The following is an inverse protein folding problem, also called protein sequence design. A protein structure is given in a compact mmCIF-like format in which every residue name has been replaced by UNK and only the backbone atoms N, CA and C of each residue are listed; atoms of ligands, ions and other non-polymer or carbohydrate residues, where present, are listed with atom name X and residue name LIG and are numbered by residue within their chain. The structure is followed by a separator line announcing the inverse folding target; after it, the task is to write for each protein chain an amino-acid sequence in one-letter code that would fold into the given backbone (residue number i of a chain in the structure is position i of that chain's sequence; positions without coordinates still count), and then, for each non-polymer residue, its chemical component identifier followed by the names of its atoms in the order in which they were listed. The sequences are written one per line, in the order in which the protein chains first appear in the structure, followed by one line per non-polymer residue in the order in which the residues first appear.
data_IF_717251965900
#
_entry.id   IF_717251965900
#
_cell.length_a   1.000
_cell.length_b   1.000
_cell.length_c   1.000
_cell.angle_alpha   90.00
_cell.angle_beta   90.00
_cell.angle_gamma   90.00
#
_symmetry.space_group_name_H-M   'P 1'
#
loop_
_entity.id
_entity.type
_entity.pdbx_description
1 polymer ?
#
# COMPACT_ATOMS: atom_id res chain seq x y z
N UNK A 1 6.05 -12.86 31.48
CA UNK A 1 5.88 -12.12 29.88
C UNK A 1 4.80 -11.36 29.52
N UNK A 2 4.97 -9.78 29.97
CA UNK A 2 3.89 -8.99 29.70
C UNK A 2 3.10 -9.01 28.29
N UNK A 3 1.90 -9.29 28.81
CA UNK A 3 0.76 -9.36 27.68
C UNK A 3 0.59 -7.97 26.53
N UNK A 4 -0.11 -7.75 25.60
CA UNK A 4 -0.77 -6.81 25.41
C UNK A 4 -1.54 -6.07 26.03
N UNK A 5 -2.41 -6.84 26.40
CA UNK A 5 -3.69 -6.26 27.70
C UNK A 5 -2.97 -5.88 28.70
N UNK A 6 -2.19 -5.82 29.32
CA UNK A 6 -1.53 -5.58 30.32
C UNK A 6 -0.82 -4.12 30.28
N UNK A 7 0.23 -4.11 29.29
CA UNK A 7 0.38 -2.94 28.45
C UNK A 7 -0.55 -1.91 28.35
N UNK A 8 -1.52 -2.15 27.80
CA UNK A 8 -2.81 -1.49 27.65
C UNK A 8 -3.45 -0.97 29.01
N UNK A 9 -3.50 -1.87 29.95
CA UNK A 9 -3.60 -1.22 31.33
C UNK A 9 -2.67 -0.26 31.92
N UNK A 10 -1.73 -0.76 31.46
CA UNK A 10 -0.66 -0.02 32.02
C UNK A 10 -0.74 2.01 31.59
N UNK A 11 -0.78 1.78 29.94
CA UNK A 11 -0.99 3.11 29.14
C UNK A 11 -2.34 4.00 30.04
N UNK A 12 -3.16 3.11 30.07
CA UNK A 12 -4.67 3.77 30.74
C UNK A 12 -4.55 4.65 31.95
N UNK A 13 -3.49 3.56 33.15
CA UNK A 13 -3.19 4.53 34.59
C UNK A 13 -1.92 5.55 34.22
N UNK A 14 -1.54 6.19 32.74
CA UNK A 14 -1.02 7.15 32.43
C UNK A 14 0.53 6.70 32.24
N UNK A 15 0.72 5.54 32.10
CA UNK A 15 2.15 5.13 31.98
C UNK A 15 2.85 5.42 30.10
N UNK A 16 3.60 5.72 30.30
CA UNK A 16 4.17 6.16 28.58
C UNK A 16 5.32 5.29 28.31
N UNK A 17 5.83 4.70 28.90
CA UNK A 17 6.81 3.77 29.18
C UNK A 17 6.21 2.29 28.75
N UNK A 18 5.26 2.16 29.19
CA UNK A 18 4.37 0.88 28.65
C UNK A 18 3.95 1.00 26.93
N UNK A 19 3.79 2.48 26.43
CA UNK A 19 3.95 2.57 24.97
C UNK A 19 4.55 2.20 24.34
N UNK A 20 5.80 2.94 24.76
CA UNK A 20 7.00 2.56 24.11
C UNK A 20 7.38 0.80 23.73
N UNK A 21 6.62 0.21 25.06
CA UNK A 21 6.75 -1.56 25.52
C UNK A 21 6.50 -2.37 24.29
N UNK A 22 4.43 -2.03 24.39
CA UNK A 22 3.84 -2.23 23.24
C UNK A 22 4.22 -2.04 22.09
N UNK A 23 4.74 -0.56 21.31
CA UNK A 23 5.30 -0.37 20.49
C UNK A 23 6.54 -1.65 19.87
N UNK A 24 7.63 -1.66 20.33
CA UNK A 24 8.15 -2.69 20.54
C UNK A 24 7.40 -4.43 20.42
N UNK A 25 6.92 -4.65 21.49
CA UNK A 25 6.53 -6.00 21.06
C UNK A 25 5.65 -6.43 19.77
N UNK A 26 5.10 -5.18 19.46
CA UNK A 26 4.57 -5.57 18.12
C UNK A 26 5.05 -5.01 16.84
N UNK A 27 5.86 -4.92 16.62
CA UNK A 27 6.91 -4.14 15.42
C UNK A 27 6.75 -5.62 14.57
N UNK A 28 6.40 -6.57 14.96
CA UNK A 28 6.69 -8.26 13.44
C UNK A 28 5.35 -7.74 13.18
N UNK A 29 4.32 -7.61 14.06
CA UNK A 29 3.31 -7.38 13.18
C UNK A 29 3.20 -6.54 12.55
N UNK A 30 3.84 -5.35 12.62
CA UNK A 30 3.81 -3.85 12.07
C UNK A 30 4.52 -4.04 10.84
N UNK A 31 5.98 -5.14 10.57
CA UNK A 31 6.45 -5.36 9.91
C UNK A 31 6.07 -6.48 9.08
N UNK A 32 5.08 -7.35 9.26
CA UNK A 32 4.19 -8.09 8.28
C UNK A 32 3.12 -7.55 7.72
N UNK A 33 2.88 -6.58 8.13
CA UNK A 33 1.73 -6.06 7.72
C UNK A 33 1.96 -4.63 6.14
N UNK A 34 3.25 -4.22 6.75
CA UNK A 34 4.12 -3.66 5.93
C UNK A 34 4.57 -4.42 4.55
N UNK A 35 4.96 -5.20 4.76
CA UNK A 35 5.47 -5.92 3.33
C UNK A 35 4.17 -6.40 3.22
N UNK A 36 3.36 -7.08 3.52
CA UNK A 36 1.40 -7.44 2.61
C UNK A 36 1.21 -6.63 1.78
N UNK A 37 1.31 -4.84 2.77
CA UNK A 37 0.70 -3.58 1.80
C UNK A 37 1.57 -3.67 0.73
N UNK A 38 3.13 -3.44 1.18
CA UNK A 38 4.27 -3.26 -0.20
C UNK A 38 3.79 -3.99 -1.22
N UNK A 39 3.32 -5.07 -0.92
CA UNK A 39 3.31 -6.52 -2.32
C UNK A 39 1.94 -6.11 -2.53
N UNK A 40 0.84 -5.76 -2.09
CA UNK A 40 -0.04 -5.64 -2.85
C UNK A 40 0.07 -4.41 -3.52
N UNK A 41 0.70 -3.45 -3.30
CA UNK A 41 1.27 -2.04 -3.96
C UNK A 41 2.08 -2.16 -5.20
N UNK A 42 2.54 -3.94 -5.40
CA UNK A 42 3.82 -3.64 -6.17
C UNK A 42 5.30 -3.10 -6.06
N UNK A 43 5.20 -2.65 -4.42
CA UNK A 43 6.01 -2.03 -4.15
C UNK A 43 7.68 -2.77 -4.02
N UNK A 44 7.38 -4.27 -4.01
CA UNK A 44 8.89 -5.41 -3.49
C UNK A 44 9.53 -5.75 -4.35
N UNK A 45 10.27 -4.48 -5.55
CA UNK A 45 11.36 -5.26 -6.43
C UNK A 45 12.36 -5.84 -6.13
N UNK A 46 12.41 -6.82 -6.90
CA UNK A 46 14.09 -7.42 -6.79
C UNK A 46 15.40 -6.90 -7.24
N UNK A 47 16.02 -6.88 -6.95
CA UNK A 47 17.78 -6.56 -7.54
C UNK A 47 17.89 -7.71 -8.90
N UNK A 48 18.24 -7.16 -10.09
CA UNK A 48 19.04 -8.34 -10.82
C UNK A 48 19.77 -9.98 -9.56
N UNK A 49 20.20 -9.32 -8.47
CA UNK A 49 21.12 -10.60 -8.00
C UNK A 49 20.05 -11.18 -6.57
N UNK A 50 18.72 -11.00 -6.89
CA UNK A 50 17.44 -11.40 -6.01
C UNK A 50 17.51 -10.58 -4.38
N UNK A 51 18.16 -9.52 -4.50
CA UNK A 51 18.27 -8.93 -2.85
C UNK A 51 16.47 -8.00 -3.39
N UNK A 52 16.00 -7.11 -2.55
CA UNK A 52 15.30 -6.05 -2.44
C UNK A 52 16.22 -4.87 -2.83
N UNK A 53 15.27 -4.34 -4.17
CA UNK A 53 15.60 -2.78 -4.55
C UNK A 53 15.66 -1.67 -3.48
N UNK A 54 17.06 -0.73 -3.22
CA UNK A 54 16.75 0.35 -2.33
C UNK A 54 15.49 1.03 -2.13
N UNK A 55 14.47 1.03 -3.45
CA UNK A 55 13.57 1.64 -3.50
C UNK A 55 12.47 0.97 -2.52
N UNK A 56 12.58 -0.21 -2.65
CA UNK A 56 11.66 -1.52 -1.96
C UNK A 56 11.72 -1.35 -0.45
N UNK A 57 13.40 -1.26 -0.05
CA UNK A 57 13.66 -0.92 1.42
C UNK A 57 13.10 0.10 2.35
N UNK A 58 13.56 1.32 1.29
CA UNK A 58 13.56 2.98 1.45
C UNK A 58 11.17 2.42 1.75
N UNK A 59 10.50 2.55 1.08
CA UNK A 59 8.86 1.96 0.72
C UNK A 59 8.52 1.12 2.33
N UNK A 60 9.50 -0.02 2.74
CA UNK A 60 9.15 -0.96 3.82
C UNK A 60 9.33 -0.23 5.20
N UNK A 61 11.16 0.71 5.26
CA UNK A 61 11.22 1.26 6.14
C UNK A 61 9.95 2.91 6.45
N UNK A 62 9.79 3.32 5.38
CA UNK A 62 8.37 4.41 5.58
C UNK A 62 7.16 3.83 6.35
N UNK A 63 6.72 2.38 5.67
CA UNK A 63 5.56 1.94 6.22
C UNK A 63 5.66 1.29 7.18
N UNK A 64 6.86 1.02 7.63
CA UNK A 64 6.93 0.71 9.11
C UNK A 64 6.86 1.54 10.60
N UNK A 65 7.42 2.51 10.22
CA UNK A 65 7.38 4.33 10.66
C UNK A 65 5.94 4.69 10.64
N UNK A 66 5.34 4.75 9.16
CA UNK A 66 3.71 4.70 9.46
C UNK A 66 2.70 3.93 10.39
N UNK A 67 2.90 2.83 10.20
CA UNK A 67 2.38 1.72 11.03
C UNK A 67 2.50 1.83 12.43
N UNK A 68 3.64 2.21 12.97
CA UNK A 68 4.36 2.20 14.23
C UNK A 68 3.09 3.62 14.78
N UNK A 69 3.10 4.53 13.52
CA UNK A 69 2.61 6.02 14.71
C UNK A 69 1.24 5.71 14.38
N UNK A 70 0.63 4.91 13.22
CA UNK A 70 -0.85 4.10 13.42
C UNK A 70 -1.12 3.51 14.59
N UNK A 71 0.07 2.59 15.28
CA UNK A 71 -0.27 1.90 16.55
C UNK A 71 -0.51 2.98 17.40
N UNK A 72 0.10 4.04 17.68
CA UNK A 72 -0.03 4.46 19.17
C UNK A 72 -1.12 5.57 18.84
N UNK A 73 -1.21 5.70 17.67
CA UNK A 73 -2.83 6.32 17.13
C UNK A 73 -4.20 5.78 17.79
N UNK A 74 -4.17 4.69 17.29
CA UNK A 74 -5.22 3.75 17.44
C UNK A 74 -4.76 3.31 19.27
N UNK A 75 -4.07 3.28 19.87
CA UNK A 75 -4.39 3.26 21.54
C UNK A 75 -4.65 4.36 22.12
N UNK A 76 -3.85 5.50 21.60
CA UNK A 76 -4.49 6.67 22.30
C UNK A 76 -5.73 6.65 22.28
N UNK A 77 -6.56 6.61 21.12
CA UNK A 77 -8.18 6.87 20.79
C UNK A 77 -8.65 5.77 21.60
N UNK A 78 -8.59 5.10 22.63
CA UNK A 78 -8.84 4.15 23.76
C UNK A 78 -9.72 3.51 23.41
N UNK A 79 -9.98 3.23 22.39
CA UNK A 79 -11.35 2.78 22.13
C UNK A 79 -11.67 0.99 22.20
N UNK A 80 -10.28 0.31 22.56
CA UNK A 80 -9.95 -1.69 22.49
C UNK A 80 -11.04 -2.06 23.94
N UNK A 81 -11.55 -2.75 23.59
CA UNK A 81 -12.21 -3.63 24.19
C UNK A 81 -11.52 -4.98 24.55
N UNK A 82 -11.01 -5.78 25.51
CA UNK A 82 -10.78 -6.83 25.14
C UNK A 82 -11.68 -7.98 25.37
N UNK A 83 -13.02 -7.91 25.77
CA UNK A 83 -13.76 -8.75 25.93
C UNK A 83 -14.20 -8.79 24.29
N UNK A 84 -14.46 -8.20 23.22
CA UNK A 84 -14.51 -8.44 22.09
C UNK A 84 -13.40 -8.72 21.01
N UNK A 85 -12.18 -9.07 21.41
CA UNK A 85 -11.19 -9.90 20.95
C UNK A 85 -9.93 -9.44 21.17
N UNK A 86 -9.06 -10.32 20.63
CA UNK A 86 -7.32 -9.63 20.37
C UNK A 86 -7.12 -8.64 20.13
N UNK A 87 -6.16 -7.61 20.65
CA UNK A 87 -5.57 -6.41 20.30
C UNK A 87 -4.85 -6.28 19.01
N UNK A 88 -4.41 -7.23 18.98
CA UNK A 88 -3.64 -7.61 17.01
C UNK A 88 -4.87 -8.07 16.18
N UNK A 89 -5.67 -8.39 16.55
CA UNK A 89 -7.01 -8.20 15.45
C UNK A 89 -7.46 -6.89 15.82
N UNK A 90 -7.59 -5.95 16.46
CA UNK A 90 -8.48 -4.40 16.13
C UNK A 90 -7.81 -3.77 16.15
N UNK A 91 -5.68 -3.91 15.94
CA UNK A 91 -5.18 -2.46 15.86
C UNK A 91 -4.71 -2.78 13.93
N UNK A 92 -4.79 -4.11 13.66
CA UNK A 92 -4.72 -4.64 12.22
C UNK A 92 -5.64 -3.37 10.98
N UNK A 93 -6.63 -3.65 11.63
CA UNK A 93 -7.25 -2.31 10.12
C UNK A 93 -6.89 -0.96 10.05
N UNK A 94 -6.64 -0.24 11.45
CA UNK A 94 -5.95 0.67 11.59
C UNK A 94 -3.98 0.81 10.57
N UNK A 95 -3.65 0.29 10.75
CA UNK A 95 -2.62 -0.13 10.22
C UNK A 95 -2.02 -0.43 8.63
N UNK A 96 -3.27 -0.96 8.54
CA UNK A 96 -3.57 -1.20 6.66
C UNK A 96 -3.70 -0.09 6.45
N UNK A 97 -5.14 0.84 6.98
CA UNK A 97 -5.39 2.31 6.45
C UNK A 97 -4.62 3.14 6.69
N UNK A 98 -3.74 2.84 7.90
CA UNK A 98 -2.38 4.13 7.42
C UNK A 98 -1.63 3.98 6.22
N UNK A 99 -1.25 2.83 6.45
CA UNK A 99 -0.42 1.87 5.45
C UNK A 99 -0.35 2.35 3.89
N UNK A 100 -1.52 1.86 3.83
CA UNK A 100 -2.54 2.50 2.12
C UNK A 100 -2.46 3.96 1.81
N UNK A 101 -3.01 4.63 2.85
CA UNK A 101 -3.01 6.39 2.60
C UNK A 101 -2.04 6.86 2.63
N UNK A 102 -0.93 6.19 3.51
CA UNK A 102 0.28 6.75 2.92
C UNK A 102 1.27 6.52 1.23
N UNK A 103 0.92 5.13 1.00
CA UNK A 103 1.28 4.77 -0.03
C UNK A 103 0.16 5.32 -1.42
N UNK A 104 -0.87 5.64 -1.21
CA UNK A 104 -1.85 6.73 -1.94
C UNK A 104 -1.08 8.05 -2.50
N UNK A 105 -1.14 8.82 -1.22
CA UNK A 105 -0.38 10.00 -1.49
C UNK A 105 1.15 10.31 -1.96
N UNK A 106 1.46 9.39 -1.82
CA UNK A 106 3.41 9.29 -1.99
C UNK A 106 3.34 8.78 -3.28
N UNK A 107 2.66 7.49 -4.28
CA UNK A 107 2.31 7.26 -5.35
C UNK A 107 1.97 8.07 -6.53
N UNK A 108 0.85 8.86 -5.73
CA UNK A 108 -0.24 9.36 -6.73
C UNK A 108 0.60 10.55 -7.03
N UNK A 109 1.00 10.80 -8.10
CA UNK A 109 0.66 12.25 -9.20
C UNK A 109 -0.29 12.81 -9.59
N UNK A 110 -1.48 11.96 -9.65
CA UNK A 110 -2.96 12.25 -9.65
C UNK A 110 -3.50 11.89 -8.44
N UNK A 111 -3.62 12.85 -7.25
CA UNK A 111 -4.49 11.90 -6.11
C UNK A 111 -5.94 12.27 -6.46
N UNK A 112 -6.42 11.12 -6.40
CA UNK A 112 -7.89 10.44 -6.73
C UNK A 112 -8.36 10.42 -4.78
N UNK A 113 -9.53 11.33 -5.11
CA UNK A 113 -10.42 10.76 -3.52
C UNK A 113 -10.45 9.45 -3.53
N UNK A 114 -11.01 8.99 -2.26
CA UNK A 114 -10.94 7.33 -1.62
C UNK A 114 -12.06 6.40 -2.61
N UNK A 115 -13.76 7.43 -2.69
CA UNK A 115 -14.38 6.49 -3.77
C UNK A 115 -13.40 6.23 -5.09
N UNK A 116 -13.28 7.42 -5.53
CA UNK A 116 -12.75 6.99 -6.94
C UNK A 116 -11.80 6.53 -7.04
N UNK A 117 -11.31 5.86 -6.23
CA UNK A 117 -9.61 4.75 -5.95
C UNK A 117 -10.57 3.81 -5.76
N UNK A 118 -11.17 3.68 -5.47
CA UNK A 118 -12.14 1.84 -5.17
C UNK A 118 -12.97 1.71 -6.30
N UNK A 119 -13.21 2.68 -7.25
CA UNK A 119 -13.58 2.45 -8.56
C UNK A 119 -12.73 2.23 -9.47
N UNK A 120 -11.62 2.79 -9.31
CA UNK A 120 -10.72 2.26 -9.98
C UNK A 120 -9.94 0.63 -9.82
N UNK A 121 -9.99 0.73 -8.86
CA UNK A 121 -9.43 -0.92 -8.03
C UNK A 121 -10.65 -1.85 -8.45
N UNK A 122 -11.87 -1.57 -8.29
CA UNK A 122 -13.08 -2.91 -8.81
C UNK A 122 -12.84 -2.87 -10.35
N UNK A 123 -12.73 -1.77 -10.73
CA UNK A 123 -12.82 -1.72 -12.83
C UNK A 123 -11.48 -2.24 -12.98
N UNK A 124 -10.30 -2.38 -12.48
CA UNK A 124 -8.90 -2.84 -13.03
C UNK A 124 -9.39 -4.55 -12.60
N UNK A 125 -9.91 -5.05 -11.37
CA UNK A 125 -10.26 -6.06 -11.21
C UNK A 125 -11.21 -7.18 -11.81
N UNK A 126 -11.96 -6.67 -12.21
CA UNK A 126 -13.16 -6.91 -13.19
C UNK A 126 -12.49 -6.83 -14.35
N UNK A 127 -11.56 -6.29 -15.07
CA UNK A 127 -10.89 -6.08 -16.19
C UNK A 127 -9.76 -6.99 -16.27
N UNK A 128 -9.05 -7.47 -15.65
CA UNK A 128 -7.46 -7.12 -15.99
C UNK A 128 -7.31 -8.89 -15.27
N UNK A 129 -8.47 -9.08 -14.06
CA UNK A 129 -8.35 -10.68 -13.29
C UNK A 129 -9.85 -11.84 -13.46
N UNK A 130 -10.63 -11.26 -14.02
CA UNK A 130 -12.31 -11.74 -13.90
C UNK A 130 -11.44 -11.50 -15.87
N UNK A 131 -11.14 -10.94 -16.58
CA UNK A 131 -11.05 -10.80 -17.93
C UNK A 131 -12.63 -10.23 -18.77
N UNK A 132 -13.23 -9.18 -17.74
CA UNK A 132 -14.69 -8.92 -18.54
C UNK A 132 -14.41 -7.97 -19.30
N UNK A 133 -14.95 -7.68 -20.43
CA UNK A 133 -14.88 -6.20 -21.16
C UNK A 133 -15.59 -4.97 -20.59
N UNK A 134 -14.82 -4.13 -21.06
CA UNK A 134 -15.04 -2.80 -20.83
C UNK A 134 -16.78 -2.39 -20.85
N UNK A 135 -17.35 -3.03 -21.68
CA UNK A 135 -18.77 -3.08 -21.58
C UNK A 135 -19.30 -3.91 -20.49
N UNK A 136 -19.07 -4.59 -19.89
CA UNK A 136 -19.33 -5.48 -19.20
C UNK A 136 -19.06 -4.92 -17.48
N UNK A 137 -17.91 -4.66 -17.03
CA UNK A 137 -17.48 -3.88 -15.92
C UNK A 137 -18.06 -1.98 -15.76
N UNK A 138 -18.56 -2.01 -17.41
CA UNK A 138 -19.57 -0.29 -17.02
C UNK A 138 -20.67 -0.68 -16.68
N UNK A 139 -21.20 -2.36 -17.26
CA UNK A 139 -22.78 -3.01 -16.33
C UNK A 139 -22.57 -3.30 -15.02
N UNK A 140 -21.28 -3.97 -14.34
CA UNK A 140 -21.14 -4.25 -13.04
C UNK A 140 -21.17 -3.16 -12.44
N UNK A 141 -20.22 -1.80 -12.52
CA UNK A 141 -19.73 -0.55 -11.67
C UNK A 141 -21.76 0.01 -12.07
N UNK A 142 -22.10 -0.17 -12.29
CA UNK A 142 -23.35 1.11 -13.01
C UNK A 142 -22.90 2.44 -13.27
N UNK A 143 -21.35 2.53 -14.12
CA UNK A 143 -20.66 3.69 -14.56
C UNK A 143 -21.03 3.95 -16.09
N UNK A 144 -21.13 5.25 -16.77
CA UNK A 144 -20.89 5.28 -18.23
C UNK A 144 -19.25 4.52 -18.79
N UNK A 145 -19.54 4.36 -19.50
CA UNK A 145 -18.53 3.40 -20.87
C UNK A 145 -17.32 4.62 -20.36
N UNK A 146 -17.34 5.27 -20.71
CA UNK A 146 -16.25 6.37 -20.93
C UNK A 146 -15.64 6.33 -19.28
N UNK A 147 -16.26 6.33 -18.11
CA UNK A 147 -15.40 6.83 -16.89
C UNK A 147 -14.94 5.10 -16.37
N UNK A 148 -16.00 4.60 -17.53
CA UNK A 148 -15.09 2.90 -16.83
C UNK A 148 -14.12 2.40 -17.49
N UNK A 149 -13.71 2.82 -19.06
CA UNK A 149 -12.30 3.28 -19.62
C UNK A 149 -11.32 3.80 -18.81
N UNK A 150 -11.73 4.74 -18.58
CA UNK A 150 -11.00 5.75 -17.95
C UNK A 150 -10.04 5.05 -16.60
N UNK A 151 -11.09 4.46 -15.66
CA UNK A 151 -10.78 3.60 -14.36
C UNK A 151 -9.90 2.29 -14.65
N UNK A 152 -10.19 1.71 -15.70
CA UNK A 152 -9.24 0.62 -16.16
C UNK A 152 -8.07 1.10 -16.61
N UNK A 153 -7.53 2.13 -17.56
CA UNK A 153 -5.99 2.13 -17.61
C UNK A 153 -5.78 2.97 -16.64
N UNK A 154 -6.40 3.45 -15.76
CA UNK A 154 -5.57 4.78 -14.92
C UNK A 154 -4.93 4.20 -14.08
N UNK A 155 -3.30 4.76 -14.37
CA UNK A 155 -2.51 4.13 -13.11
C UNK A 155 -2.12 4.43 -12.24
N UNK A 156 -2.31 3.17 -11.70
CA UNK A 156 -2.03 2.52 -9.81
C UNK A 156 -0.74 2.72 -9.41
N UNK A 157 0.45 2.41 -10.97
CA UNK A 157 1.71 2.50 -10.22
C UNK A 157 2.27 3.08 -11.38
N UNK A 158 3.46 4.24 -10.84
CA UNK A 158 4.31 5.14 -11.53
C UNK A 158 5.79 4.18 -11.64
N UNK A 159 6.45 4.08 -12.67
CA UNK A 159 8.17 4.01 -12.38
C UNK A 159 8.56 4.78 -12.80
N UNK A 160 10.18 4.99 -11.69
CA UNK A 160 10.93 6.05 -12.61
C UNK A 160 11.49 5.51 -13.80
N UNK A 161 11.67 6.28 -14.83
CA UNK A 161 12.36 6.06 -15.95
C UNK A 161 13.63 5.41 -15.94
N UNK A 162 14.61 6.15 -14.84
CA UNK A 162 15.87 5.82 -13.98
C UNK A 162 15.61 3.98 -13.77
N UNK A 163 14.52 3.44 -13.16
CA UNK A 163 14.18 2.38 -12.78
C UNK A 163 14.75 0.97 -13.75
N UNK A 164 14.32 1.19 -14.87
CA UNK A 164 13.97 0.99 -16.23
C UNK A 164 15.52 0.88 -17.05
N UNK A 165 16.80 1.64 -16.16
CA UNK A 165 17.86 1.51 -17.07
C UNK A 165 18.54 0.33 -16.53
N UNK A 166 19.49 -0.27 -17.77
CA UNK A 166 20.61 -1.20 -17.22
C UNK A 166 21.61 -0.41 -16.48
N UNK A 167 22.07 -0.81 -15.44
CA UNK A 167 23.87 -0.28 -15.13
C UNK A 167 24.76 -0.71 -16.34
N UNK A 168 24.19 -1.24 -16.94
CA UNK A 168 25.38 -1.93 -18.08
C UNK A 168 24.63 -1.01 -19.49
N UNK A 169 23.89 0.04 -19.69
CA UNK A 169 23.27 0.61 -20.67
C UNK A 169 23.11 2.23 -20.43
N UNK A 170 24.16 2.42 -21.57
CA UNK A 170 24.45 3.86 -22.20
C UNK A 170 23.48 4.28 -23.05
N UNK A 171 22.40 3.71 -23.23
CA UNK A 171 21.33 4.09 -23.82
C UNK A 171 20.67 4.55 -23.79
N UNK A 172 19.61 6.12 -24.39
CA UNK A 172 18.57 7.14 -24.02
C UNK A 172 17.62 6.27 -23.93
N UNK A 173 16.91 6.12 -22.57
CA UNK A 173 15.61 5.27 -22.15
C UNK A 173 14.99 6.08 -23.34
N UNK A 174 14.82 7.01 -23.39
CA UNK A 174 13.44 8.25 -23.74
C UNK A 174 13.18 7.42 -25.19
N UNK A 175 14.37 7.57 -25.86
CA UNK A 175 14.73 7.05 -27.42
C UNK A 175 14.11 5.49 -27.66
N UNK A 176 14.44 4.66 -26.41
CA UNK A 176 13.77 3.37 -26.50
C UNK A 176 12.52 3.63 -26.20
N UNK A 177 11.83 4.12 -25.30
CA UNK A 177 10.28 4.64 -25.02
C UNK A 177 9.58 4.88 -26.18
N UNK A 178 10.23 5.61 -27.10
CA UNK A 178 9.21 6.56 -27.95
C UNK A 178 9.72 6.04 -29.25
N UNK A 179 10.41 4.76 -29.45
CA UNK A 179 10.38 4.12 -30.45
C UNK A 179 9.92 3.02 -30.25
N UNK A 180 9.54 2.32 -29.31
CA UNK A 180 8.44 1.28 -29.00
C UNK A 180 7.18 1.17 -29.34
N UNK A 181 6.87 2.87 -28.89
CA UNK A 181 5.37 2.98 -29.52
C UNK A 181 5.80 3.43 -30.69
N UNK A 182 6.17 3.83 -31.65
CA UNK A 182 6.33 3.75 -33.14
C UNK A 182 6.40 2.66 -33.96
N UNK A 183 6.83 1.73 -33.22
CA UNK A 183 6.82 0.57 -33.94
C UNK A 183 5.94 -0.56 -33.57
N UNK A 184 4.81 -0.30 -32.48
CA UNK A 184 3.52 -0.59 -32.48
C UNK A 184 2.29 -0.21 -32.97
N UNK A 185 2.25 0.78 -33.90
CA UNK A 185 1.21 0.89 -35.30
C UNK A 185 1.48 0.95 -36.57
N UNK A 186 1.84 -0.68 -36.66
CA UNK A 186 1.94 -0.83 -38.06
C UNK A 186 0.51 -1.99 -38.03
#
# INVERSE_FOLDING_TARGET
RMTNEELLEQISNGDDAALAKLSLMNTGLVKDRARLIARQYHCLRQTKYGGLSDYAKETLSELESVGKLALVECVRTGNYDAEKGRFTTYVTPFLDGAMRRHLERSMGTLALDRDSMGLVRKAQRLYYQEGKEPSDVCASLGIPFRAAARAIVYPTHFFSVYDLQSPDDDGDIFERIVSTRLSGSA
#
